data_IF_132975271772
#
_entry.id   IF_132975271772
#
_cell.length_a   1.000
_cell.length_b   1.000
_cell.length_c   1.000
_cell.angle_alpha   90.00
_cell.angle_beta   90.00
_cell.angle_gamma   90.00
#
_symmetry.space_group_name_H-M   'P 1'
#
loop_
_entity.id
_entity.type
_entity.pdbx_description
1 polymer ?
#
# COMPACT_ATOMS: atom_id res chain seq x y z
N UNK A 1 31.68 5.18 10.78
CA UNK A 1 31.49 5.53 9.28
C UNK A 1 30.42 4.87 8.69
N UNK A 2 28.95 4.95 8.66
CA UNK A 2 27.88 4.00 8.54
C UNK A 2 27.50 4.71 7.33
N UNK A 3 27.39 5.68 6.67
CA UNK A 3 26.67 6.56 5.36
C UNK A 3 27.38 6.64 4.25
N UNK A 4 27.96 5.51 3.89
CA UNK A 4 28.13 5.09 2.07
C UNK A 4 27.27 3.26 2.28
N UNK A 5 25.64 3.75 1.63
CA UNK A 5 25.37 2.81 0.25
C UNK A 5 23.90 2.82 0.68
N UNK A 6 23.41 3.80 1.10
CA UNK A 6 21.52 3.96 1.16
C UNK A 6 21.47 4.60 -0.46
N UNK A 7 21.42 4.28 -1.61
CA UNK A 7 20.77 4.52 -2.76
C UNK A 7 19.54 5.36 -2.50
N UNK A 8 18.85 6.49 -2.80
CA UNK A 8 18.43 7.47 -2.24
C UNK A 8 16.83 7.20 -2.94
N UNK A 9 15.68 6.63 -1.47
CA UNK A 9 14.71 5.89 -2.66
C UNK A 9 13.90 7.53 -2.25
N UNK A 10 13.67 7.68 -3.66
CA UNK A 10 12.47 8.48 -4.33
C UNK A 10 11.06 7.73 -3.42
N UNK A 11 10.20 8.71 -2.96
CA UNK A 11 9.02 8.83 -2.05
C UNK A 11 7.84 9.97 -3.54
N UNK A 12 7.40 9.25 -3.71
CA UNK A 12 6.54 10.24 -4.53
C UNK A 12 4.86 10.11 -3.39
N UNK A 13 4.87 11.24 -3.12
CA UNK A 13 2.98 11.62 -1.99
C UNK A 13 2.19 12.40 -2.94
N UNK A 14 1.21 11.73 -2.51
CA UNK A 14 -0.09 12.43 -3.22
C UNK A 14 -1.37 12.55 -2.09
N UNK A 15 -1.31 13.59 -1.77
CA UNK A 15 -2.05 14.26 -0.67
C UNK A 15 -3.20 15.18 -0.98
N UNK A 16 -4.28 15.15 -0.67
CA UNK A 16 -5.33 15.87 -0.92
C UNK A 16 -5.73 17.29 0.09
N UNK A 17 -4.94 17.26 1.08
CA UNK A 17 -4.90 18.51 1.58
C UNK A 17 -3.48 18.27 2.21
N UNK A 18 -2.82 19.69 2.27
CA UNK A 18 -1.59 19.90 2.86
C UNK A 18 -1.36 21.71 3.61
N UNK A 19 -1.98 22.12 3.47
CA UNK A 19 -2.51 23.17 4.61
C UNK A 19 -3.74 23.56 4.28
N UNK A 20 -4.43 24.00 5.53
CA UNK A 20 -5.26 24.18 6.00
C UNK A 20 -6.47 25.10 4.44
N UNK A 21 -5.45 25.95 3.90
CA UNK A 21 -5.82 26.42 2.89
C UNK A 21 -7.00 25.92 1.56
N UNK A 22 -6.52 24.15 1.38
CA UNK A 22 -6.84 23.42 0.78
C UNK A 22 -8.70 22.45 1.26
N UNK A 23 -8.72 22.48 1.93
CA UNK A 23 -9.79 22.15 2.53
C UNK A 23 -11.17 23.28 1.82
N UNK A 24 -11.66 22.48 1.31
CA UNK A 24 -13.21 22.94 0.62
C UNK A 24 -14.07 22.29 0.91
N UNK A 25 -15.24 22.67 0.68
CA UNK A 25 -16.32 22.02 1.19
C UNK A 25 -17.07 21.21 -0.34
N UNK A 26 -17.26 20.47 -0.04
CA UNK A 26 -17.58 19.12 -0.75
C UNK A 26 -19.23 18.48 -0.70
N UNK A 27 -19.77 17.88 -1.81
CA UNK A 27 -20.53 17.31 -1.67
C UNK A 27 -20.21 16.19 -1.04
N UNK A 28 -21.49 15.06 -0.45
CA UNK A 28 -20.93 13.60 0.13
C UNK A 28 -20.88 12.80 -1.43
N UNK A 29 -21.09 12.92 -2.43
CA UNK A 29 -20.47 12.13 -3.77
C UNK A 29 -18.97 12.63 -3.93
N UNK A 30 -19.11 13.67 -3.62
CA UNK A 30 -17.69 14.69 -4.21
C UNK A 30 -16.82 13.72 -2.97
N UNK A 31 -16.82 14.02 -1.51
CA UNK A 31 -16.12 12.96 -0.93
C UNK A 31 -15.89 11.70 -1.28
N UNK A 32 -17.08 10.91 -1.76
CA UNK A 32 -16.93 9.81 -2.00
C UNK A 32 -16.28 9.34 -2.86
N UNK A 33 -16.01 10.33 -3.96
CA UNK A 33 -15.29 10.08 -5.25
C UNK A 33 -13.98 10.25 -4.93
N UNK A 34 -13.15 10.71 -4.07
CA UNK A 34 -12.13 10.89 -3.75
C UNK A 34 -10.76 9.65 -3.43
N UNK A 35 -11.32 8.79 -3.00
CA UNK A 35 -10.60 7.19 -2.66
C UNK A 35 -10.69 6.55 -3.90
N UNK A 36 -11.85 6.94 -4.84
CA UNK A 36 -11.98 5.93 -5.87
C UNK A 36 -10.82 6.59 -7.23
N UNK A 37 -10.71 8.20 -7.47
CA UNK A 37 -10.00 8.48 -7.53
C UNK A 37 -8.47 8.50 -7.37
N UNK A 38 -8.19 8.27 -5.99
CA UNK A 38 -6.77 8.08 -5.53
C UNK A 38 -5.77 6.65 -5.99
N UNK A 39 -7.43 5.34 -5.78
CA UNK A 39 -7.09 4.26 -6.23
C UNK A 39 -6.80 3.90 -7.98
N UNK A 40 -7.42 4.79 -8.53
CA UNK A 40 -7.15 5.00 -10.07
C UNK A 40 -5.73 5.43 -9.98
N UNK A 41 -5.32 6.78 -9.86
CA UNK A 41 -4.15 7.35 -9.59
C UNK A 41 -2.80 6.30 -9.58
N UNK A 42 -3.22 5.76 -8.38
CA UNK A 42 -1.91 4.64 -7.93
C UNK A 42 -2.06 3.45 -9.38
N UNK A 43 -3.11 2.85 -9.67
CA UNK A 43 -3.08 2.22 -10.94
C UNK A 43 -2.07 2.11 -11.83
N UNK A 44 -2.33 3.72 -12.15
CA UNK A 44 -1.97 4.71 -13.50
C UNK A 44 -0.31 4.48 -13.30
N UNK A 45 0.19 4.85 -11.87
CA UNK A 45 1.59 5.40 -11.80
C UNK A 45 2.14 3.58 -11.53
N UNK A 46 1.69 2.90 -10.97
CA UNK A 46 2.17 1.25 -11.00
C UNK A 46 2.33 0.87 -12.53
N UNK A 47 1.19 1.29 -13.42
CA UNK A 47 1.02 0.49 -15.33
C UNK A 47 2.12 1.36 -15.66
N UNK A 48 2.73 2.57 -15.17
CA UNK A 48 3.51 3.36 -15.89
C UNK A 48 4.99 2.76 -16.52
N UNK A 49 5.31 2.81 -17.60
CA UNK A 49 6.40 2.89 -18.20
C UNK A 49 7.26 4.01 -19.08
N UNK A 50 8.48 3.64 -18.08
CA UNK A 50 9.40 5.38 -18.49
C UNK A 50 9.55 5.06 -20.11
N UNK A 51 10.70 6.64 -20.31
CA UNK A 51 10.78 6.68 -21.55
C UNK A 51 11.53 5.70 -22.51
N UNK A 52 11.93 4.55 -22.08
CA UNK A 52 12.50 3.52 -22.44
C UNK A 52 11.70 2.34 -22.66
N UNK A 53 10.30 2.45 -22.67
CA UNK A 53 9.71 1.84 -22.18
C UNK A 53 9.06 0.38 -21.33
N UNK A 54 10.30 0.79 -20.31
CA UNK A 54 10.63 0.26 -19.62
C UNK A 54 9.51 0.21 -18.37
N UNK A 55 9.53 -0.39 -17.60
CA UNK A 55 8.27 -0.39 -16.19
C UNK A 55 9.11 0.30 -15.12
N UNK A 56 8.35 1.60 -14.53
CA UNK A 56 8.80 2.33 -13.28
C UNK A 56 8.62 1.55 -12.45
N UNK A 57 9.79 0.89 -11.71
CA UNK A 57 9.50 -0.15 -10.20
C UNK A 57 9.01 0.93 -8.93
N UNK A 58 7.80 0.36 -8.06
CA UNK A 58 7.38 1.00 -7.19
C UNK A 58 7.61 -0.19 -6.46
N UNK A 59 8.62 0.19 -5.46
CA UNK A 59 8.67 -0.47 -4.44
C UNK A 59 7.31 -1.13 -2.96
N UNK A 60 6.74 -0.15 -2.98
CA UNK A 60 5.84 -0.16 -1.92
C UNK A 60 4.98 0.31 -2.04
N UNK A 61 3.54 0.74 -1.05
CA UNK A 61 2.41 1.69 -1.17
C UNK A 61 2.32 2.00 0.32
N UNK A 62 2.34 2.96 0.41
CA UNK A 62 1.92 3.50 1.98
C UNK A 62 0.31 4.00 2.20
N UNK A 63 -0.64 3.82 2.78
CA UNK A 63 -1.56 4.14 3.14
C UNK A 63 -2.28 4.47 3.96
N UNK A 64 -2.78 5.38 3.77
CA UNK A 64 -3.92 6.35 5.53
C UNK A 64 -5.46 6.65 5.36
N UNK A 65 -6.12 6.44 5.77
CA UNK A 65 -7.77 5.86 5.94
C UNK A 65 -7.91 4.56 5.23
N UNK A 66 -9.27 4.33 6.05
CA UNK A 66 -9.42 3.02 5.64
C UNK A 66 -9.94 2.72 4.22
N UNK A 67 -10.55 3.74 4.15
CA UNK A 67 -11.79 4.15 2.89
C UNK A 67 -11.01 4.28 1.53
N UNK A 68 -9.64 5.33 1.50
CA UNK A 68 -8.28 5.46 0.64
C UNK A 68 -7.85 3.83 0.54
N UNK A 69 -7.44 3.31 1.63
CA UNK A 69 -6.74 1.68 1.48
C UNK A 69 -8.22 0.83 0.82
N UNK A 70 -9.03 0.27 0.77
CA UNK A 70 -10.01 0.11 0.54
C UNK A 70 -10.02 0.20 -1.58
N UNK A 71 -10.25 1.00 -1.54
CA UNK A 71 -10.42 2.10 -2.70
C UNK A 71 -8.74 1.76 -3.59
N UNK A 72 -7.77 1.80 -3.43
CA UNK A 72 -6.15 1.13 -3.55
C UNK A 72 -6.31 -0.28 -4.26
N UNK A 73 -6.73 -0.97 -3.04
CA UNK A 73 -6.57 -2.24 -3.47
C UNK A 73 -7.87 -2.63 -4.24
N UNK A 74 -8.87 -2.21 -4.50
CA UNK A 74 -10.31 -2.30 -5.35
C UNK A 74 -9.51 -2.19 -6.84
N UNK A 75 -8.63 -0.73 -7.01
CA UNK A 75 -8.37 0.06 -8.22
C UNK A 75 -7.11 -0.93 -8.54
N UNK A 76 -6.50 -1.74 -7.95
CA UNK A 76 -5.30 -2.75 -8.29
C UNK A 76 -5.85 -3.93 -8.53
N UNK A 77 -7.36 -4.59 -8.81
CA UNK A 77 -7.66 -5.83 -8.66
C UNK A 77 -7.00 -6.60 -7.41
N UNK A 78 -7.05 -6.26 -6.55
CA UNK A 78 -6.06 -6.66 -5.09
C UNK A 78 -7.66 -6.76 -4.13
N UNK A 79 -7.84 -8.47 -3.08
CA UNK A 79 -8.18 -8.63 -2.79
C UNK A 79 -8.23 -8.27 -1.19
N UNK A 80 -7.09 -8.12 -0.58
CA UNK A 80 -6.77 -7.82 0.48
C UNK A 80 -5.50 -7.67 0.83
N UNK A 81 -5.22 -7.85 1.96
CA UNK A 81 -3.27 -7.81 2.32
C UNK A 81 -3.17 -8.78 3.30
N UNK A 82 -2.09 -9.36 3.05
CA UNK A 82 -1.68 -10.77 4.18
C UNK A 82 -0.49 -9.89 4.89
N UNK A 83 -1.01 -9.78 6.39
CA UNK A 83 -0.61 -9.34 6.95
C UNK A 83 0.77 -9.73 8.05
N UNK A 84 1.73 -9.34 7.69
CA UNK A 84 2.97 -9.56 8.47
C UNK A 84 3.43 -8.86 9.90
N UNK A 85 2.90 -7.94 10.59
CA UNK A 85 2.31 -7.37 11.67
C UNK A 85 2.13 -6.03 11.82
N UNK A 86 2.04 -5.41 12.71
CA UNK A 86 2.14 -3.74 13.27
C UNK A 86 3.42 -2.98 13.22
N UNK A 87 3.25 -1.96 12.18
CA UNK A 87 4.47 -1.32 12.83
C UNK A 87 4.35 -0.33 14.01
N UNK A 88 3.39 0.32 14.32
CA UNK A 88 2.56 0.64 15.65
C UNK A 88 1.50 0.23 15.54
N UNK A 89 0.51 0.36 16.93
CA UNK A 89 -0.70 0.32 17.00
C UNK A 89 -1.60 1.09 16.01
N UNK A 90 -2.45 0.03 15.37
CA UNK A 90 -3.02 0.57 14.13
C UNK A 90 -2.80 0.49 12.86
N UNK A 91 -1.31 0.69 12.90
CA UNK A 91 -0.73 0.81 11.55
C UNK A 91 -0.64 -0.59 11.47
N UNK A 92 -0.21 -1.49 9.91
CA UNK A 92 -0.13 -2.56 10.04
C UNK A 92 0.86 -2.65 8.41
N UNK A 93 1.82 -4.16 8.32
CA UNK A 93 2.72 -4.40 7.13
C UNK A 93 2.11 -5.49 6.73
N UNK A 94 2.43 -5.13 5.38
CA UNK A 94 2.08 -6.56 4.58
C UNK A 94 2.11 -6.84 3.13
N UNK A 95 1.54 -7.78 2.26
CA UNK A 95 1.46 -7.40 1.27
C UNK A 95 0.48 -7.96 0.53
N UNK A 96 0.13 -7.22 -0.92
CA UNK A 96 -0.86 -6.77 -1.62
C UNK A 96 -1.52 -8.55 -2.00
N UNK A 97 -2.65 -8.60 -1.80
CA UNK A 97 -2.86 -10.16 -2.28
C UNK A 97 -4.25 -10.38 -3.20
N UNK A 98 -4.04 -10.95 -4.31
CA UNK A 98 -4.18 -10.65 -5.61
C UNK A 98 -4.28 -9.27 -6.54
N UNK A 99 -4.41 -9.78 -7.54
CA UNK A 99 -4.54 -8.60 -8.87
C UNK A 99 -3.50 -8.73 -9.20
N UNK A 100 -3.16 -7.69 -10.50
CA UNK A 100 -1.44 -7.36 -11.21
C UNK A 100 -0.40 -6.91 -9.98
N UNK A 101 -1.05 -6.35 -8.95
CA UNK A 101 0.33 -5.99 -7.75
C UNK A 101 0.22 -6.47 -6.73
N UNK A 102 0.15 -8.11 -6.49
CA UNK A 102 0.15 -8.93 -5.81
C UNK A 102 1.36 -9.53 -5.52
N UNK A 103 1.74 -9.71 -3.78
CA UNK A 103 3.25 -9.41 -3.44
C UNK A 103 3.52 -8.06 -3.11
N UNK A 104 2.97 -7.11 -3.47
CA UNK A 104 3.88 -5.39 -4.10
C UNK A 104 4.05 -5.16 -2.23
N UNK A 105 4.94 -5.08 -1.13
CA UNK A 105 4.77 -4.20 -0.11
C UNK A 105 3.77 -3.18 -0.19
N UNK A 106 3.22 -3.18 1.22
CA UNK A 106 2.37 -2.67 1.61
C UNK A 106 1.82 -2.44 3.55
N UNK A 107 2.02 -0.92 3.52
CA UNK A 107 2.08 -0.60 4.91
C UNK A 107 0.81 0.55 5.38
N UNK A 108 0.19 0.60 5.92
CA UNK A 108 -1.25 0.98 5.95
C UNK A 108 -1.57 1.39 7.35
N UNK A 109 -2.21 2.60 7.67
CA UNK A 109 -2.56 3.47 9.09
C UNK A 109 -4.02 3.55 8.72
N UNK A 110 -4.53 3.80 10.03
CA UNK A 110 -6.02 4.60 10.38
C UNK A 110 -5.53 6.04 10.29
N UNK A 111 -6.90 6.52 9.43
CA UNK A 111 -6.92 8.10 9.36
C UNK A 111 -6.12 9.11 10.21
N UNK A 112 -6.87 8.65 11.58
CA UNK A 112 -6.67 9.43 12.72
C UNK A 112 -5.71 9.03 13.72
N UNK A 113 -4.95 7.96 13.37
CA UNK A 113 -3.74 6.67 14.19
C UNK A 113 -1.98 7.76 14.24
N UNK A 114 -2.10 7.73 15.26
CA UNK A 114 -0.11 8.27 15.27
C UNK A 114 -0.41 9.89 15.72
N UNK A 115 1.35 10.53 15.66
CA UNK A 115 1.27 11.58 15.42
C UNK A 115 1.85 12.32 14.17
N UNK A 116 2.74 13.16 14.04
CA UNK A 116 3.47 13.75 13.13
C UNK A 116 4.46 12.52 12.66
N UNK A 117 5.39 12.02 13.79
CA UNK A 117 6.60 10.87 13.00
C UNK A 117 6.22 9.80 12.71
N UNK A 118 4.59 9.56 13.18
CA UNK A 118 4.30 7.73 12.90
C UNK A 118 4.26 7.63 11.03
N UNK A 119 4.16 8.68 10.09
CA UNK A 119 4.02 8.75 9.05
C UNK A 119 5.65 8.40 8.39
N UNK A 120 6.52 8.88 9.34
CA UNK A 120 7.68 8.84 9.08
C UNK A 120 7.97 6.74 9.55
N UNK A 121 8.05 6.38 10.39
CA UNK A 121 8.01 5.21 11.03
C UNK A 121 7.95 4.11 10.17
N UNK A 122 6.16 4.41 9.45
CA UNK A 122 5.93 3.81 8.37
C UNK A 122 6.45 3.23 7.32
N UNK A 123 6.85 4.30 6.86
CA UNK A 123 7.35 4.68 5.30
C UNK A 123 9.12 3.90 5.33
N UNK A 124 9.76 4.13 6.83
CA UNK A 124 10.76 3.52 7.11
C UNK A 124 10.32 2.10 7.50
N UNK A 125 9.47 1.52 7.74
CA UNK A 125 9.47 -0.14 7.59
C UNK A 125 8.64 -0.60 6.64
N UNK A 126 7.75 0.09 5.44
CA UNK A 126 8.26 0.31 4.32
C UNK A 126 9.24 -0.02 3.45
N UNK A 127 10.22 1.12 3.52
CA UNK A 127 11.47 0.76 2.80
C UNK A 127 12.20 -0.52 3.50
N UNK A 128 12.04 -0.85 4.42
CA UNK A 128 12.71 -2.00 4.81
C UNK A 128 12.02 -3.21 4.60
N UNK A 129 11.00 -3.81 4.23
CA UNK A 129 9.99 -4.56 3.69
C UNK A 129 9.80 -4.61 2.07
N UNK A 130 10.11 -3.41 1.07
CA UNK A 130 10.79 -3.50 0.19
C UNK A 130 11.87 -4.13 -0.36
N UNK A 131 12.83 -3.71 0.51
CA UNK A 131 14.35 -4.44 0.48
C UNK A 131 14.45 -5.77 0.89
N UNK A 132 13.51 -6.17 1.95
CA UNK A 132 13.91 -7.50 2.11
C UNK A 132 13.55 -8.80 1.20
N UNK A 133 12.60 -8.12 0.18
CA UNK A 133 11.81 -8.49 -0.97
C UNK A 133 10.66 -9.34 -0.62
N UNK A 134 9.50 -9.82 -0.89
CA UNK A 134 8.60 -10.36 -0.73
C UNK A 134 8.42 -11.77 -0.40
N UNK A 135 8.14 -12.31 1.11
CA UNK A 135 8.22 -13.62 1.77
C UNK A 135 7.66 -14.58 0.27
N UNK A 136 8.19 -15.28 -0.10
CA UNK A 136 7.53 -16.57 -1.06
C UNK A 136 6.77 -17.37 -0.32
N UNK A 137 5.36 -16.77 -0.99
CA UNK A 137 4.16 -17.08 -0.24
C UNK A 137 4.60 -19.23 -0.58
N UNK A 138 4.90 -19.97 0.18
CA UNK A 138 4.94 -21.36 0.28
C UNK A 138 3.42 -21.84 0.09
N UNK A 139 2.84 -22.23 -0.85
CA UNK A 139 2.07 -22.86 -1.24
C UNK A 139 1.88 -24.04 -0.36
N UNK A 140 0.47 -23.96 1.10
CA UNK A 140 0.67 -25.05 2.02
C UNK A 140 -0.56 -25.67 1.10
N UNK A 141 -0.01 -27.23 0.72
CA UNK A 141 -1.02 -28.10 0.21
C UNK A 141 -2.41 -28.01 1.04
N UNK A 142 -3.51 -27.67 0.91
CA UNK A 142 -5.12 -27.74 0.70
C UNK A 142 -5.52 -29.27 0.96
N UNK A 143 -4.87 -29.71 2.46
CA UNK A 143 -5.89 -31.06 2.57
C UNK A 143 -6.98 -30.90 2.80
N UNK A 144 -7.53 -31.57 1.12
CA UNK A 144 -9.23 -32.00 1.11
C UNK A 144 -9.42 -33.05 1.94
N UNK A 145 -9.83 -32.81 3.05
CA UNK A 145 -10.41 -33.98 3.96
C UNK A 145 -11.40 -34.69 3.21
N UNK A 146 -11.05 -35.80 2.61
CA UNK A 146 -11.98 -36.97 2.36
C UNK A 146 -12.97 -36.92 3.17
N UNK A 147 -14.50 -36.71 2.20
CA UNK A 147 -15.60 -37.59 3.16
C UNK A 147 -15.33 -39.05 2.46
N UNK A 148 -15.42 -39.70 4.11
CA UNK A 148 -15.73 -40.91 3.66
C UNK A 148 -16.62 -41.63 3.56
N UNK A 149 -17.58 -42.22 2.51
CA UNK A 149 -18.63 -43.08 2.15
C UNK A 149 -18.92 -43.85 3.99
N UNK A 150 -19.96 -44.16 4.00
CA UNK A 150 -21.49 -45.27 4.72
C UNK A 150 -22.21 -44.80 4.12
#
# INVERSE_FOLDING_TARGET
DLRAAAGTVSIVLLATVLDPSDIVDLTEAESDDIPHALGRVVRRVLDHTGDTGEAVPVGGLYTTGGDVTAEVLDGLGGVGIEIHGEVVPLATSGTVVGGPAAGLPIVTKGGLVGDTDTAIVCLDALAQLARAGAPQHRDTPRTTSGKESS
#
